data_IF_853607675744
#
_entry.id   IF_853607675744
#
_cell.length_a   1.000
_cell.length_b   1.000
_cell.length_c   1.000
_cell.angle_alpha   90.00
_cell.angle_beta   90.00
_cell.angle_gamma   90.00
#
_symmetry.space_group_name_H-M   'P 1'
#
loop_
_entity.id
_entity.type
_entity.pdbx_description
1 polymer ?
#
# COMPACT_ATOMS: atom_id res chain seq x y z
N UNK A 1 5.06 10.63 4.16
CA UNK A 1 4.64 9.45 4.59
C UNK A 1 3.26 8.91 4.16
N UNK A 2 2.89 9.21 3.05
CA UNK A 2 1.39 9.24 2.63
C UNK A 2 0.90 7.66 2.46
N UNK A 3 1.89 7.08 2.08
CA UNK A 3 1.84 5.29 1.95
C UNK A 3 1.54 4.66 3.16
N UNK A 4 2.23 4.67 4.03
CA UNK A 4 1.58 4.44 5.51
C UNK A 4 0.48 4.98 6.18
N UNK A 5 0.25 5.77 6.20
CA UNK A 5 -0.78 6.60 6.66
C UNK A 5 -2.40 6.07 5.82
N UNK A 6 -2.40 6.23 4.66
CA UNK A 6 -2.97 5.34 4.08
C UNK A 6 -3.94 4.22 4.52
N UNK A 7 -2.16 2.98 4.50
CA UNK A 7 -2.25 1.39 4.68
C UNK A 7 -3.03 1.66 6.38
N UNK A 8 -2.62 2.66 7.42
CA UNK A 8 -2.96 2.29 8.42
C UNK A 8 -4.64 2.85 8.91
N UNK A 9 -5.25 3.77 8.25
CA UNK A 9 -6.66 4.26 8.56
C UNK A 9 -7.11 3.34 7.37
N UNK A 10 -6.74 2.27 6.67
CA UNK A 10 -7.37 0.80 6.52
C UNK A 10 -7.64 0.06 7.44
N UNK A 11 -6.97 -0.16 8.46
CA UNK A 11 -6.06 -1.07 9.40
C UNK A 11 -5.63 -2.29 8.65
N UNK A 12 -4.42 -1.76 7.43
CA UNK A 12 -3.56 -2.63 7.18
C UNK A 12 -2.70 -3.08 8.11
N UNK A 13 -2.50 -3.97 8.33
CA UNK A 13 -1.22 -3.54 9.28
C UNK A 13 0.20 -4.27 8.31
N UNK A 14 0.99 -3.56 8.21
CA UNK A 14 2.70 -3.98 7.57
C UNK A 14 3.27 -4.83 8.53
N UNK A 15 3.69 -6.24 7.79
CA UNK A 15 4.76 -7.19 8.55
C UNK A 15 5.96 -7.07 8.23
N UNK A 16 6.37 -6.64 7.36
CA UNK A 16 7.86 -5.98 6.90
C UNK A 16 7.76 -4.88 5.50
N UNK A 17 8.64 -4.44 5.69
CA UNK A 17 9.24 -3.17 5.17
C UNK A 17 10.48 -3.33 3.98
N UNK A 18 10.65 -3.80 2.91
CA UNK A 18 11.80 -3.12 2.00
C UNK A 18 11.77 -2.35 1.24
N UNK A 19 12.97 -1.76 1.40
CA UNK A 19 13.25 -0.33 0.30
C UNK A 19 14.60 -0.09 -0.42
N UNK A 20 14.30 0.51 -1.47
CA UNK A 20 15.76 0.95 -2.14
C UNK A 20 15.47 2.35 -2.24
N UNK A 21 16.72 3.39 -3.29
CA UNK A 21 16.08 4.52 -3.37
C UNK A 21 14.53 5.19 -4.55
N UNK A 22 14.50 4.46 -5.08
CA UNK A 22 13.09 4.41 -5.76
C UNK A 22 12.10 3.79 -5.32
N UNK A 23 12.15 2.79 -4.94
CA UNK A 23 10.77 1.88 -4.16
C UNK A 23 10.88 1.31 -2.77
N UNK A 24 9.59 1.15 -2.46
CA UNK A 24 9.19 0.89 -1.56
C UNK A 24 8.22 -0.51 -1.33
N UNK A 25 9.01 -1.48 -0.59
CA UNK A 25 8.31 -2.30 -0.79
C UNK A 25 7.20 -3.53 0.44
N UNK A 26 5.85 -3.40 0.54
CA UNK A 26 4.97 -3.66 2.51
C UNK A 26 4.93 -4.98 1.86
N UNK A 27 5.20 -6.31 2.83
CA UNK A 27 4.53 -7.35 2.76
C UNK A 27 3.14 -7.18 3.73
N UNK A 28 2.02 -7.50 3.77
CA UNK A 28 0.77 -7.70 4.15
C UNK A 28 0.01 -9.59 4.16
N UNK A 29 -0.49 -8.92 4.53
CA UNK A 29 -1.86 -10.26 4.73
C UNK A 29 -2.80 -10.23 3.33
N UNK A 30 -2.62 -11.31 2.78
CA UNK A 30 -3.19 -11.48 1.50
C UNK A 30 -4.98 -11.27 1.03
N UNK A 31 -5.26 -11.25 2.29
CA UNK A 31 -6.75 -10.93 2.07
C UNK A 31 -6.81 -9.26 2.06
N UNK A 32 -5.86 -9.06 2.18
CA UNK A 32 -5.95 -6.77 2.44
C UNK A 32 -5.05 -6.71 1.20
N UNK A 33 -4.55 -7.44 0.71
CA UNK A 33 -3.60 -7.09 -0.76
C UNK A 33 -4.69 -6.22 -2.03
N UNK A 34 -5.88 -6.55 -2.06
CA UNK A 34 -7.15 -6.02 -3.29
C UNK A 34 -7.17 -4.35 -2.76
N UNK A 35 -7.63 -4.58 -0.96
CA UNK A 35 -7.91 -3.02 -0.54
C UNK A 35 -6.76 -2.73 -0.49
N UNK A 36 -6.02 -3.10 0.27
CA UNK A 36 -4.27 -2.41 0.00
C UNK A 36 -3.88 -1.35 -1.21
N UNK A 37 -4.19 -2.12 -2.58
CA UNK A 37 -3.95 -1.79 -3.77
C UNK A 37 -4.69 -0.28 -4.46
N UNK A 38 -6.03 -0.65 -3.99
CA UNK A 38 -6.83 -0.01 -4.61
C UNK A 38 -6.69 1.34 -3.62
N UNK A 39 -6.85 1.37 -2.52
CA UNK A 39 -6.60 3.03 -1.72
C UNK A 39 -5.09 3.03 -1.69
N UNK A 40 -3.76 2.52 -1.93
CA UNK A 40 -2.81 3.39 -2.83
C UNK A 40 -3.23 3.94 -3.72
N UNK A 41 -3.36 3.36 -4.79
CA UNK A 41 -3.82 4.07 -5.89
C UNK A 41 -4.57 5.24 -6.36
N UNK A 42 -5.54 5.22 -5.43
CA UNK A 42 -6.45 6.35 -4.98
C UNK A 42 -5.53 7.41 -4.42
N UNK A 43 -5.24 7.28 -3.62
CA UNK A 43 -4.31 7.91 -2.57
C UNK A 43 -2.82 8.54 -3.37
N UNK A 44 -2.52 7.91 -4.51
CA UNK A 44 -1.81 8.20 -5.54
C UNK A 44 -1.87 9.19 -6.73
N UNK A 45 -3.33 8.66 -7.25
CA UNK A 45 -3.86 9.46 -8.15
C UNK A 45 -3.67 8.35 -9.52
N UNK A 46 -3.30 6.99 -9.21
CA UNK A 46 -2.65 6.27 -10.39
C UNK A 46 -3.87 5.63 -11.24
N UNK A 47 -3.85 5.68 -12.32
CA UNK A 47 -5.11 5.29 -13.24
C UNK A 47 -4.72 3.82 -12.98
N UNK A 48 -5.87 2.62 -12.69
CA UNK A 48 -5.83 1.47 -12.68
C UNK A 48 -6.45 0.95 -14.14
N UNK A 49 -5.54 0.45 -15.05
CA UNK A 49 -6.06 -0.16 -16.33
C UNK A 49 -6.28 -1.71 -15.58
N UNK A 50 -7.67 -1.75 -15.18
CA UNK A 50 -7.80 -4.02 -14.92
C UNK A 50 -7.46 -4.36 -16.61
#
# INVERSE_FOLDING_TARGET
>A
ARMFSTLSEKNINIQLITTSEIRITCIIDEAKVKEAVRVLHQAFEIEVKE
#
